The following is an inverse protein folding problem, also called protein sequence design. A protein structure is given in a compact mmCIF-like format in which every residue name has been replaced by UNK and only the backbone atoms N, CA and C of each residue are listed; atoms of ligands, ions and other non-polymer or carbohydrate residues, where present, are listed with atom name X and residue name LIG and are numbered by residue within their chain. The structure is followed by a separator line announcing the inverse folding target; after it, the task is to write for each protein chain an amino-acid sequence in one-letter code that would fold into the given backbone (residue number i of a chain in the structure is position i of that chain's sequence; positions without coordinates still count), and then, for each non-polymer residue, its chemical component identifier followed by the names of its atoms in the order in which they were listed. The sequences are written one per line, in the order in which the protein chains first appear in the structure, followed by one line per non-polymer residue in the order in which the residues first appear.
data_IF_762307315686
#
_entry.id   IF_762307315686
#
_cell.length_a   1.000
_cell.length_b   1.000
_cell.length_c   1.000
_cell.angle_alpha   90.00
_cell.angle_beta   90.00
_cell.angle_gamma   90.00
#
_symmetry.space_group_name_H-M   'P 1'
#
loop_
_entity.id
_entity.type
_entity.pdbx_description
1 polymer ?
#
# COMPACT_ATOMS: atom_id res chain seq x y z
N UNK A 1 7.51 -3.02 -16.47
CA UNK A 1 6.70 -2.45 -16.48
C UNK A 1 5.78 -1.94 -15.49
N UNK A 2 6.17 -0.31 -15.56
CA UNK A 2 5.72 0.02 -13.90
C UNK A 2 3.92 0.22 -14.56
N UNK A 3 3.49 -0.58 -13.31
CA UNK A 3 1.72 -0.73 -13.54
C UNK A 3 0.98 0.08 -12.82
N UNK A 4 0.84 0.30 -11.79
CA UNK A 4 -0.14 1.07 -10.67
C UNK A 4 0.53 1.85 -10.19
N UNK A 5 -0.39 3.28 -10.27
CA UNK A 5 -0.02 4.42 -9.18
C UNK A 5 -0.76 4.56 -8.13
N UNK A 6 -0.01 4.78 -6.92
CA UNK A 6 -1.06 5.62 -5.84
C UNK A 6 -0.70 6.80 -5.56
N UNK A 7 -1.90 7.86 -6.01
CA UNK A 7 -1.97 9.19 -5.48
C UNK A 7 -2.24 9.03 -4.46
N UNK A 8 -1.44 10.01 -3.44
CA UNK A 8 -1.36 9.96 -2.19
C UNK A 8 -2.36 11.13 -1.47
N UNK A 9 -3.85 10.96 -2.44
CA UNK A 9 -5.02 11.59 -1.45
C UNK A 9 -5.02 11.09 -0.17
N UNK A 10 -6.05 11.82 0.51
CA UNK A 10 -6.48 11.57 1.83
C UNK A 10 -6.60 10.23 2.47
N UNK A 11 -7.37 9.33 1.78
CA UNK A 11 -7.58 7.95 2.04
C UNK A 11 -6.33 7.36 2.32
N UNK A 12 -5.37 7.40 1.27
CA UNK A 12 -4.34 6.43 1.67
C UNK A 12 -3.45 6.79 3.01
N UNK A 13 -3.18 7.86 3.51
CA UNK A 13 -2.97 8.59 4.82
C UNK A 13 -3.77 8.21 6.09
N UNK A 14 -5.48 8.42 5.63
CA UNK A 14 -6.03 8.08 6.58
C UNK A 14 -6.30 6.37 6.86
N UNK A 15 -5.81 6.17 5.87
CA UNK A 15 -5.76 4.30 5.82
C UNK A 15 -5.10 3.85 6.87
N UNK A 16 -3.81 4.12 7.11
CA UNK A 16 -2.16 3.93 7.38
C UNK A 16 -2.53 4.39 9.07
N UNK A 17 -3.46 5.66 9.17
CA UNK A 17 -3.68 6.20 10.25
C UNK A 17 -4.51 5.01 10.91
N UNK A 18 -5.62 4.70 10.42
CA UNK A 18 -6.81 3.67 10.81
C UNK A 18 -6.20 2.04 11.03
N UNK A 19 -5.45 1.95 10.04
CA UNK A 19 -5.11 0.63 10.64
C UNK A 19 -4.03 0.14 11.58
N UNK A 20 -3.21 1.59 12.22
CA UNK A 20 -2.16 2.06 12.87
C UNK A 20 -0.76 1.47 12.26
N UNK A 21 0.26 2.48 12.66
CA UNK A 21 1.13 2.80 11.85
C UNK A 21 2.27 1.54 11.92
N UNK A 22 1.79 1.07 13.36
CA UNK A 22 2.59 -0.10 13.72
C UNK A 22 2.22 -1.45 13.19
N UNK A 23 1.29 -1.57 12.26
CA UNK A 23 0.84 -2.86 12.23
C UNK A 23 1.33 -3.26 10.98
N UNK A 24 1.40 -1.84 9.84
CA UNK A 24 1.50 -1.78 8.32
C UNK A 24 2.83 -0.97 8.01
N UNK A 25 4.37 -1.24 8.97
CA UNK A 25 4.56 -0.13 8.83
C UNK A 25 5.41 -0.29 7.45
N UNK A 26 5.07 -1.06 6.31
CA UNK A 26 5.80 -0.80 4.99
C UNK A 26 5.22 -0.26 4.63
N UNK A 27 3.54 0.73 4.04
CA UNK A 27 3.20 1.68 4.37
C UNK A 27 3.22 2.74 4.96
N UNK A 28 3.52 2.80 6.47
CA UNK A 28 3.47 4.53 7.15
C UNK A 28 4.99 5.05 7.01
N UNK A 29 5.96 4.06 6.04
CA UNK A 29 7.30 4.46 5.77
C UNK A 29 7.01 5.30 4.64
N UNK A 30 5.87 5.45 4.02
CA UNK A 30 5.82 6.19 2.79
C UNK A 30 5.73 7.48 3.36
N UNK A 31 6.77 8.17 2.03
CA UNK A 31 6.68 9.77 2.16
C UNK A 31 5.81 10.29 1.35
N UNK A 32 4.54 10.97 1.86
CA UNK A 32 3.79 11.73 0.99
C UNK A 32 3.81 12.33 0.56
N UNK A 33 5.13 13.28 0.19
CA UNK A 33 5.61 14.46 -0.28
C UNK A 33 6.84 13.36 -1.75
N UNK A 34 6.87 12.13 -1.47
CA UNK A 34 8.57 11.68 -1.61
C UNK A 34 7.57 10.35 -2.92
N UNK A 35 8.63 10.59 -3.73
CA UNK A 35 8.49 9.14 -4.83
C UNK A 35 9.20 8.26 -3.85
N UNK A 36 8.38 7.19 -3.78
CA UNK A 36 8.87 6.00 -3.41
C UNK A 36 8.38 4.31 -4.07
N UNK A 37 8.84 3.12 -3.80
CA UNK A 37 8.99 2.34 -4.79
C UNK A 37 8.84 1.13 -3.90
N UNK A 38 8.15 -0.26 -4.19
CA UNK A 38 7.97 -1.16 -3.14
C UNK A 38 8.20 -2.06 -4.71
N UNK A 39 8.89 -3.09 -4.16
CA UNK A 39 9.14 -4.18 -5.06
C UNK A 39 9.78 -5.54 -3.73
N UNK A 40 9.54 -6.82 -4.86
CA UNK A 40 10.31 -8.38 -4.33
C UNK A 40 9.68 -8.23 -3.16
N UNK A 41 11.13 -8.36 -1.63
CA UNK A 41 10.56 -8.45 -0.62
C UNK A 41 9.78 -7.85 0.34
N UNK A 42 9.88 -6.08 -0.12
CA UNK A 42 9.10 -5.36 0.18
C UNK A 42 7.48 -5.04 0.53
N UNK A 43 7.14 -5.71 -0.88
CA UNK A 43 5.65 -6.15 -1.71
C UNK A 43 5.24 -7.31 -0.46
N UNK A 44 6.08 -8.25 -0.39
CA UNK A 44 5.61 -9.74 0.36
C UNK A 44 5.42 -9.09 1.81
N UNK A 45 6.24 -8.13 2.42
CA UNK A 45 5.92 -7.59 3.38
C UNK A 45 4.59 -6.86 3.50
N UNK A 46 4.84 -5.70 2.54
CA UNK A 46 3.26 -4.94 2.71
C UNK A 46 2.05 -5.79 2.87
N UNK A 47 2.09 -7.04 1.80
CA UNK A 47 0.89 -8.01 1.59
C UNK A 47 0.83 -8.71 2.64
N UNK A 48 1.19 -8.77 3.45
CA UNK A 48 1.47 -10.00 4.65
C UNK A 48 0.75 -9.01 5.95
N UNK A 49 1.22 -7.50 6.03
CA UNK A 49 0.86 -6.47 6.90
C UNK A 49 -0.78 -6.30 6.76
N UNK A 50 -1.10 -6.02 5.32
CA UNK A 50 -2.28 -5.88 4.96
C UNK A 50 -3.20 -7.09 5.29
N UNK A 51 -2.57 -8.40 5.10
CA UNK A 51 -3.79 -9.66 5.24
C UNK A 51 -3.98 -9.56 6.82
N UNK A 52 -3.04 -9.44 7.59
CA UNK A 52 -3.42 -9.79 8.48
C UNK A 52 -3.89 -8.28 9.86
N UNK A 53 -4.21 -6.80 8.81
CA UNK A 53 -5.11 -5.91 9.00
C UNK A 53 -6.39 -5.95 9.42
N UNK A 54 -6.96 -5.04 10.27
CA UNK A 54 -8.88 -4.94 9.94
C UNK A 54 -9.45 -3.93 9.61
N UNK A 55 -9.51 -4.68 8.33
CA UNK A 55 -10.20 -3.64 7.17
C UNK A 55 -11.42 -3.32 7.71
N UNK A 56 -12.22 -4.00 8.27
CA UNK A 56 -13.49 -3.46 8.68
C UNK A 56 -13.90 -2.34 9.14
N UNK A 57 -12.15 -1.74 9.85
CA UNK A 57 -11.94 0.13 10.59
C UNK A 57 -12.09 0.78 8.88
N UNK A 58 -12.15 0.46 8.39
CA UNK A 58 -12.11 1.46 6.77
C UNK A 58 -13.02 2.16 6.37
N UNK A 59 -13.11 3.09 6.28
CA UNK A 59 -14.03 3.60 5.36
C UNK A 59 -14.13 3.15 4.12
N UNK A 60 -15.02 3.51 3.07
CA UNK A 60 -15.46 3.07 1.53
C UNK A 60 -14.08 3.52 0.45
N UNK A 61 -13.49 4.78 1.33
CA UNK A 61 -12.51 5.66 0.12
C UNK A 61 -10.92 4.64 0.76
N UNK A 62 -11.24 4.54 1.74
CA UNK A 62 -9.34 3.86 2.63
C UNK A 62 -9.83 2.51 2.22
N UNK A 63 -11.19 1.97 2.09
CA UNK A 63 -10.99 0.31 1.69
C UNK A 63 -10.84 0.14 0.41
N UNK A 64 -11.14 0.99 -0.88
CA UNK A 64 -10.44 0.84 -2.10
C UNK A 64 -9.03 0.98 -1.86
N UNK A 65 -8.59 1.97 -1.50
CA UNK A 65 -7.31 2.20 -1.28
C UNK A 65 -6.34 0.99 -0.63
N UNK A 66 -6.61 -0.09 0.22
CA UNK A 66 -6.18 -0.58 0.31
C UNK A 66 -6.33 -2.01 -0.09
N UNK A 67 -7.45 -2.43 -0.31
CA UNK A 67 -7.73 -3.17 -1.56
C UNK A 67 -7.52 -3.39 -2.59
N UNK A 68 -7.29 -2.34 -3.00
CA UNK A 68 -6.22 -2.00 -4.41
C UNK A 68 -4.77 -1.90 -4.38
N UNK A 69 -4.02 -1.95 -3.43
CA UNK A 69 -2.67 -1.99 -2.62
C UNK A 69 -2.55 -3.36 -2.75
N UNK A 70 -3.50 -4.18 -2.17
CA UNK A 70 -3.26 -5.97 -1.60
C UNK A 70 -3.78 -6.50 -2.98
N UNK A 71 -4.52 -6.40 -3.95
CA UNK A 71 -4.37 -6.63 -5.24
C UNK A 71 -3.35 -6.13 -6.09
N UNK A 72 -2.63 -5.63 -5.88
CA UNK A 72 -1.47 -5.09 -6.96
C UNK A 72 -0.15 -5.76 -5.91
N UNK A 73 -0.40 -6.12 -4.73
CA UNK A 73 0.98 -6.57 -4.14
C UNK A 73 0.59 -8.19 -4.47
N UNK A 74 -0.58 -8.54 -4.32
CA UNK A 74 -0.10 -10.57 -4.96
C UNK A 74 -0.17 -10.23 -6.32
N UNK A 75 -0.13 -9.67 -7.58
CA UNK A 75 0.03 -9.64 -8.55
C UNK A 75 1.58 -9.67 -8.85
N UNK A 76 2.37 -8.46 -7.69
CA UNK A 76 3.66 -8.42 -7.54
C UNK A 76 4.58 -9.86 -7.22
N UNK A 77 3.63 -10.64 -6.33
CA UNK A 77 3.80 -11.92 -5.86
C UNK A 77 3.96 -12.59 -6.91
N UNK A 78 3.64 -13.01 -8.06
CA UNK A 78 3.05 -14.05 -8.84
C UNK A 78 3.62 -13.70 -9.85
N UNK A 79 4.41 -12.06 -10.11
CA UNK A 79 5.53 -11.70 -11.44
C UNK A 79 6.50 -10.69 -10.60
N UNK A 80 7.64 -11.00 -10.40
CA UNK A 80 8.72 -10.27 -9.89
C UNK A 80 9.75 -9.38 -10.58
N UNK A 81 8.91 -9.01 -11.35
CA UNK A 81 9.65 -7.67 -12.49
C UNK A 81 8.49 -6.60 -12.70
N UNK A 82 7.39 -6.59 -11.05
CA UNK A 82 6.34 -5.87 -10.88
C UNK A 82 6.72 -4.91 -10.05
N UNK A 83 6.42 -4.01 -9.85
CA UNK A 83 6.81 -2.64 -8.44
C UNK A 83 5.35 -2.05 -8.08
N UNK A 84 5.23 -1.41 -6.82
CA UNK A 84 4.73 -0.52 -6.69
C UNK A 84 4.85 0.81 -6.84
N UNK A 85 4.64 1.55 -7.12
CA UNK A 85 4.80 3.30 -7.34
C UNK A 85 4.08 4.06 -6.46
N UNK A 86 4.38 4.91 -5.42
CA UNK A 86 3.56 6.03 -5.12
C UNK A 86 4.75 7.61 -5.28
N UNK A 87 3.90 8.43 -5.81
CA UNK A 87 4.21 9.74 -5.90
C UNK A 87 3.59 10.45 -5.10
N UNK A 88 4.09 11.57 -4.39
CA UNK A 88 3.76 12.57 -4.01
C UNK A 88 3.89 13.83 -4.44
N UNK A 89 3.01 15.11 -4.81
CA UNK A 89 2.58 16.06 -5.43
C UNK A 89 3.13 17.04 -4.87
#
# INVERSE_FOLDING_TARGET
MLERWVDDNDEFSMAVERLGRHRVPSLARIDPYGDTVLRGEAVDQMVRELEGADLARLRSGERKVVTTLLAWGRQCRTDRDLLIAFSGD
#
